data_IF_796745344861
#
_entry.id   IF_796745344861
#
_cell.length_a   1.000
_cell.length_b   1.000
_cell.length_c   1.000
_cell.angle_alpha   90.00
_cell.angle_beta   90.00
_cell.angle_gamma   90.00
#
_symmetry.space_group_name_H-M   'P 1'
#
loop_
_entity.id
_entity.type
_entity.pdbx_description
1 polymer ?
#
# COMPACT_ATOMS: atom_id res chain seq x y z
N UNK A 1 5.85 -3.86 45.20
CA UNK A 1 6.45 -5.43 44.89
C UNK A 1 5.39 -5.04 43.74
N UNK A 2 6.53 -5.67 42.55
CA UNK A 2 6.02 -5.69 41.28
C UNK A 2 5.71 -7.43 41.16
N UNK A 3 4.17 -7.71 41.22
CA UNK A 3 3.99 -9.09 41.21
C UNK A 3 4.45 -9.36 39.37
N UNK A 4 5.57 -10.41 39.29
CA UNK A 4 5.75 -10.62 38.14
C UNK A 4 4.88 -12.20 37.82
N UNK A 5 3.68 -12.19 36.91
CA UNK A 5 2.79 -12.87 36.31
C UNK A 5 3.37 -13.59 35.53
N UNK A 6 4.61 -13.62 35.19
CA UNK A 6 5.42 -14.51 34.04
C UNK A 6 5.61 -16.25 34.29
N UNK A 7 5.21 -16.51 36.03
CA UNK A 7 5.45 -17.83 35.58
C UNK A 7 4.47 -18.82 35.71
N UNK A 8 3.79 -19.50 34.98
CA UNK A 8 3.02 -20.86 35.19
C UNK A 8 3.55 -21.78 35.71
N UNK A 9 2.75 -22.31 36.52
CA UNK A 9 3.56 -23.69 37.78
C UNK A 9 3.99 -25.03 36.64
N UNK A 10 4.23 -24.78 35.07
CA UNK A 10 4.67 -26.28 34.37
C UNK A 10 6.27 -25.61 33.64
N UNK A 11 6.31 -24.16 34.47
CA UNK A 11 7.65 -23.94 34.02
C UNK A 11 8.13 -23.46 32.91
N UNK A 12 6.62 -23.43 31.95
CA UNK A 12 6.93 -22.41 30.25
C UNK A 12 6.69 -20.98 30.65
N UNK A 13 7.43 -20.35 30.12
CA UNK A 13 7.49 -18.93 29.87
C UNK A 13 6.38 -19.04 28.61
N UNK A 14 5.25 -17.96 29.44
CA UNK A 14 4.14 -17.73 29.05
C UNK A 14 4.63 -16.54 28.18
N UNK A 15 4.51 -15.78 26.59
CA UNK A 15 4.71 -14.90 26.30
C UNK A 15 3.30 -13.79 25.96
N UNK A 16 3.57 -13.02 27.20
CA UNK A 16 2.67 -12.31 27.36
C UNK A 16 1.25 -11.99 26.48
N UNK A 17 2.00 -11.88 24.83
CA UNK A 17 1.00 -12.12 24.15
C UNK A 17 -0.02 -13.05 23.32
N UNK A 18 0.59 -14.53 24.10
CA UNK A 18 -0.02 -15.50 24.03
C UNK A 18 -1.45 -15.56 25.07
N UNK A 19 -0.75 -15.04 26.46
CA UNK A 19 -2.42 -14.71 27.05
C UNK A 19 -3.35 -13.58 26.57
N UNK A 20 -2.51 -12.52 26.40
CA UNK A 20 -3.76 -11.96 25.42
C UNK A 20 -4.65 -12.04 24.23
N UNK A 21 -3.92 -13.09 23.52
CA UNK A 21 -4.66 -13.58 22.21
C UNK A 21 -5.43 -14.34 22.79
N UNK A 22 -5.25 -15.12 23.93
CA UNK A 22 -6.31 -16.26 24.76
C UNK A 22 -7.67 -15.56 25.39
N UNK A 23 -7.13 -14.42 25.99
CA UNK A 23 -8.48 -13.71 26.68
C UNK A 23 -9.38 -12.47 25.96
N UNK A 24 -8.75 -12.16 24.54
CA UNK A 24 -9.60 -10.94 23.82
C UNK A 24 -10.35 -11.84 22.61
N UNK A 25 -9.70 -13.15 22.31
CA UNK A 25 -10.04 -14.14 21.17
C UNK A 25 -9.31 -13.56 19.77
N UNK A 26 -8.63 -12.65 19.88
CA UNK A 26 -7.92 -11.98 18.50
C UNK A 26 -6.66 -13.03 18.94
N UNK A 27 -6.24 -12.85 16.88
CA UNK A 27 -5.10 -13.41 16.81
C UNK A 27 -3.59 -12.74 17.49
N UNK A 28 -2.57 -13.75 17.14
CA UNK A 28 -1.47 -13.27 18.51
C UNK A 28 -0.71 -11.95 16.93
N UNK A 29 -1.09 -12.14 15.85
CA UNK A 29 -0.52 -10.97 14.80
C UNK A 29 -1.18 -9.91 15.08
N UNK A 30 -2.33 -10.02 15.33
CA UNK A 30 -3.27 -8.72 15.93
C UNK A 30 -2.56 -7.82 16.73
N UNK A 31 -2.87 -9.05 17.74
CA UNK A 31 -1.80 -8.47 19.62
C UNK A 31 -0.25 -7.66 18.67
N UNK A 32 0.25 -8.55 18.35
CA UNK A 32 1.79 -7.93 17.97
C UNK A 32 1.94 -6.10 16.56
N UNK A 33 0.76 -6.40 16.77
CA UNK A 33 0.00 -5.06 15.66
C UNK A 33 -0.39 -4.05 16.57
N UNK A 34 -0.83 -4.24 16.98
CA UNK A 34 -1.48 -3.30 18.33
C UNK A 34 -0.13 -2.91 19.20
N UNK A 35 0.29 -3.86 19.42
CA UNK A 35 1.86 -3.49 20.32
C UNK A 35 2.99 -2.74 19.44
N UNK A 36 2.88 -2.78 18.16
CA UNK A 36 3.36 -1.68 17.40
C UNK A 36 2.98 -0.67 17.11
N UNK A 37 1.92 -0.71 17.39
CA UNK A 37 1.10 1.03 17.07
C UNK A 37 1.28 2.04 18.50
N UNK A 38 1.63 1.55 19.54
CA UNK A 38 1.75 1.95 20.85
C UNK A 38 3.95 2.99 20.39
N UNK A 39 4.34 2.42 19.33
CA UNK A 39 5.58 3.12 18.72
C UNK A 39 5.49 4.52 18.17
N UNK A 40 4.42 4.28 17.48
CA UNK A 40 3.57 5.72 16.97
C UNK A 40 3.52 6.79 17.63
N UNK A 41 4.17 8.18 16.98
CA UNK A 41 4.08 9.43 17.67
C UNK A 41 2.09 9.75 17.85
N UNK A 42 2.00 10.41 19.00
CA UNK A 42 0.27 10.58 19.22
C UNK A 42 -0.65 11.47 18.11
N UNK A 43 -0.12 12.01 17.20
CA UNK A 43 -0.67 12.67 16.03
C UNK A 43 -0.85 11.07 15.22
N UNK A 44 0.24 10.35 14.91
CA UNK A 44 -0.48 9.08 13.74
C UNK A 44 -1.16 8.12 14.32
N UNK A 45 -0.62 8.23 15.78
CA UNK A 45 -1.66 7.13 16.11
C UNK A 45 -3.23 7.34 16.21
N UNK A 46 -3.28 9.17 16.70
CA UNK A 46 -4.74 9.37 16.93
C UNK A 46 -5.18 9.43 15.12
N UNK A 47 -4.83 9.07 14.03
CA UNK A 47 -4.86 9.60 12.58
C UNK A 47 -5.55 7.97 12.85
N UNK A 48 -4.85 6.86 13.43
CA UNK A 48 -5.50 5.13 13.23
C UNK A 48 -6.73 5.46 14.01
N UNK A 49 -6.55 5.72 15.16
CA UNK A 49 -8.32 5.51 15.57
C UNK A 49 -9.07 6.14 15.42
N UNK A 50 -8.93 7.63 14.32
CA UNK A 50 -9.59 8.29 13.47
C UNK A 50 -10.08 6.90 12.12
N UNK A 51 -9.75 6.08 12.23
CA UNK A 51 -9.69 5.55 11.03
C UNK A 51 -9.07 6.61 9.65
N UNK A 52 -8.31 7.66 9.86
CA UNK A 52 -7.84 8.14 8.83
C UNK A 52 -6.48 7.39 8.28
N UNK A 53 -5.83 6.61 9.19
CA UNK A 53 -4.75 5.93 8.66
C UNK A 53 -5.39 4.60 8.68
N UNK A 54 -4.86 3.32 7.83
CA UNK A 54 -5.12 2.28 7.88
C UNK A 54 -4.01 1.22 9.02
N UNK A 55 -4.27 0.37 9.66
CA UNK A 55 -3.24 -0.14 10.38
C UNK A 55 -2.29 -0.67 10.03
N UNK A 56 -2.35 -1.44 8.37
CA UNK A 56 -1.20 -1.92 7.65
C UNK A 56 0.03 -1.11 7.33
N UNK A 57 -0.07 0.41 7.10
CA UNK A 57 0.38 1.16 6.82
C UNK A 57 1.50 1.80 8.31
N UNK A 58 0.36 2.27 9.02
CA UNK A 58 1.09 2.35 10.48
C UNK A 58 1.71 1.14 10.97
N UNK A 59 1.78 0.13 10.80
CA UNK A 59 2.52 -0.80 11.74
C UNK A 59 3.66 -0.40 11.09
N UNK A 60 3.50 -0.47 9.71
CA UNK A 60 5.15 0.17 9.00
C UNK A 60 5.64 0.85 9.21
N UNK A 61 5.22 2.27 9.72
CA UNK A 61 5.42 3.52 9.88
C UNK A 61 6.02 3.26 11.09
N UNK A 62 5.71 2.67 12.17
CA UNK A 62 6.22 1.97 13.82
C UNK A 62 7.31 2.18 13.79
N UNK A 63 7.97 1.11 12.76
CA UNK A 63 9.50 0.73 12.99
C UNK A 63 10.69 1.77 12.69
N UNK A 64 9.74 3.77 12.13
CA UNK A 64 10.75 4.16 11.76
C UNK A 64 10.76 4.62 13.33
N UNK A 65 12.12 5.87 13.17
CA UNK A 65 12.55 6.83 14.29
C UNK A 65 11.53 8.31 14.44
N UNK A 66 11.11 8.75 15.09
CA UNK A 66 10.25 10.02 15.82
C UNK A 66 10.71 11.00 15.09
N UNK A 67 12.02 11.07 14.31
CA UNK A 67 12.19 12.20 13.39
C UNK A 67 11.53 12.08 12.15
N UNK A 68 11.66 10.65 11.31
CA UNK A 68 10.93 10.67 10.14
C UNK A 68 9.51 10.33 10.49
N UNK A 69 9.34 9.79 11.55
CA UNK A 69 7.30 9.92 11.99
C UNK A 69 7.07 11.60 12.09
N UNK A 70 7.99 12.63 12.28
CA UNK A 70 7.08 13.77 12.09
C UNK A 70 7.42 14.29 11.16
N UNK A 71 8.62 14.14 9.91
CA UNK A 71 8.48 14.14 8.45
C UNK A 71 7.29 13.75 7.79
N UNK A 72 7.07 12.66 8.11
CA UNK A 72 5.97 11.67 7.65
C UNK A 72 4.25 12.70 7.74
N UNK A 73 4.56 12.76 9.15
CA UNK A 73 3.16 13.70 9.23
C UNK A 73 2.72 15.14 8.67
N UNK A 74 4.49 15.73 8.36
CA UNK A 74 4.17 17.06 7.56
C UNK A 74 3.74 16.75 6.29
N UNK A 75 4.62 15.55 5.88
CA UNK A 75 4.18 15.15 4.53
C UNK A 75 2.57 15.05 4.16
N UNK A 76 2.08 14.38 5.19
CA UNK A 76 0.96 14.08 5.24
C UNK A 76 0.02 14.95 5.34
N UNK A 77 -0.12 16.16 5.96
CA UNK A 77 -0.27 17.40 5.78
C UNK A 77 -0.20 18.06 4.72
N UNK A 78 1.18 18.40 4.35
CA UNK A 78 1.04 18.63 2.88
C UNK A 78 -0.14 18.18 1.60
N UNK A 79 0.32 17.21 1.48
CA UNK A 79 -0.03 16.39 0.65
C UNK A 79 -1.90 16.09 0.96
N UNK A 80 -2.10 16.59 2.20
CA UNK A 80 -3.73 15.60 2.32
C UNK A 80 -4.00 14.01 2.14
N UNK A 81 -2.98 14.00 2.41
CA UNK A 81 -2.77 11.70 1.94
C UNK A 81 -2.46 11.53 2.76
N UNK A 82 -3.12 10.03 3.23
CA UNK A 82 -1.94 8.83 4.01
C UNK A 82 -1.02 8.28 3.02
N UNK A 83 -0.12 7.56 3.49
CA UNK A 83 0.52 6.11 2.88
C UNK A 83 -0.17 5.10 2.69
N UNK A 84 -0.04 4.63 1.24
CA UNK A 84 -0.57 3.38 0.91
C UNK A 84 0.35 2.22 1.49
N UNK A 85 -0.24 1.22 2.18
CA UNK A 85 0.90 0.09 2.57
C UNK A 85 2.38 -0.03 2.00
N UNK A 86 1.85 0.01 0.06
CA UNK A 86 3.13 -0.44 -0.57
C UNK A 86 3.99 0.89 0.03
N UNK A 87 3.98 1.90 -0.09
CA UNK A 87 4.38 2.97 0.41
C UNK A 87 5.21 2.93 1.25
N UNK A 88 4.62 2.52 3.25
CA UNK A 88 4.88 2.29 4.15
C UNK A 88 5.56 1.14 4.20
N UNK A 89 5.82 0.45 3.75
CA UNK A 89 6.70 -0.89 3.10
C UNK A 89 8.14 -0.23 2.76
N UNK A 90 7.68 0.69 1.60
CA UNK A 90 9.04 1.44 1.13
C UNK A 90 10.12 1.64 1.71
N UNK A 91 9.31 2.92 2.51
CA UNK A 91 10.17 4.26 3.31
C UNK A 91 10.72 3.37 4.81
N UNK A 92 10.21 2.02 5.17
CA UNK A 92 10.67 1.34 6.05
C UNK A 92 11.61 0.38 5.71
N UNK A 93 11.87 0.19 4.68
CA UNK A 93 12.65 -0.27 3.72
C UNK A 93 14.02 1.04 3.25
N UNK A 94 13.82 2.03 3.21
CA UNK A 94 14.78 3.15 3.08
C UNK A 94 15.34 3.14 4.36
N UNK A 95 14.70 3.22 5.47
CA UNK A 95 14.89 3.78 6.74
C UNK A 95 16.04 2.78 7.31
N UNK A 96 15.32 1.25 7.16
CA UNK A 96 16.79 0.16 7.20
C UNK A 96 18.05 0.16 6.95
N UNK A 97 17.99 0.94 5.34
CA UNK A 97 18.87 1.22 4.62
C UNK A 97 19.50 2.63 5.29
N UNK A 98 19.15 3.71 5.96
CA UNK A 98 19.84 5.28 6.34
C UNK A 98 19.63 5.43 5.05
N UNK A 99 19.11 5.66 4.01
CA UNK A 99 18.48 6.39 2.80
C UNK A 99 16.70 7.29 3.14
N UNK A 100 16.42 6.95 4.05
CA UNK A 100 15.39 7.81 4.20
C UNK A 100 15.52 8.85 4.65
N UNK A 101 14.86 10.15 4.27
CA UNK A 101 15.03 11.53 5.26
C UNK A 101 13.67 12.36 4.94
N UNK A 102 13.25 13.69 4.53
CA UNK A 102 11.79 14.26 4.65
C UNK A 102 12.06 14.73 3.04
N UNK A 103 12.86 15.18 2.22
CA UNK A 103 12.42 14.65 0.57
C UNK A 103 12.55 13.70 -0.21
N UNK A 104 12.77 12.72 0.97
CA UNK A 104 12.32 11.29 -0.12
C UNK A 104 11.12 10.59 0.71
N UNK A 105 10.34 11.15 1.97
CA UNK A 105 9.01 10.61 2.33
C UNK A 105 8.46 11.62 1.24
N UNK A 106 8.80 12.74 0.98
CA UNK A 106 7.84 13.90 0.37
C UNK A 106 7.76 12.95 -0.87
N UNK A 107 8.75 12.65 -1.85
CA UNK A 107 8.70 12.31 -2.82
C UNK A 107 7.89 11.15 -3.00
N UNK A 108 7.99 10.13 -2.38
CA UNK A 108 7.37 8.76 -1.84
C UNK A 108 5.89 9.35 -1.76
N UNK A 109 5.59 10.52 -0.89
CA UNK A 109 4.34 10.58 -1.08
C UNK A 109 3.63 11.24 -1.82
N UNK A 110 4.45 11.97 -2.77
CA UNK A 110 3.72 12.80 -3.80
C UNK A 110 3.40 11.85 -5.26
N UNK A 111 3.90 10.20 -5.43
CA UNK A 111 3.95 9.62 -6.00
C UNK A 111 2.46 9.54 -6.60
N UNK A 112 1.83 9.13 -7.69
CA UNK A 112 0.19 8.79 -8.15
C UNK A 112 0.50 7.36 -7.48
N UNK A 113 -0.66 6.85 -6.39
CA UNK A 113 -1.57 5.81 -5.87
C UNK A 113 -1.57 4.78 -6.93
N UNK A 114 -1.42 3.59 -6.93
CA UNK A 114 -1.99 2.24 -8.27
C UNK A 114 -3.49 2.78 -8.27
N UNK A 115 -4.22 2.88 -7.40
CA UNK A 115 -5.72 3.18 -7.76
C UNK A 115 -6.27 5.00 -8.38
N UNK A 116 -5.04 5.72 -8.62
CA UNK A 116 -5.37 6.70 -9.09
C UNK A 116 -4.42 6.99 -10.21
N UNK A 117 -4.11 5.68 -10.99
CA UNK A 117 -3.66 6.00 -11.71
C UNK A 117 -4.49 5.61 -12.96
N UNK A 118 -5.00 6.30 -14.09
CA UNK A 118 -6.13 5.77 -15.07
C UNK A 118 -5.99 4.41 -15.73
N UNK A 119 -7.01 3.35 -15.42
CA UNK A 119 -6.50 2.19 -16.13
C UNK A 119 -7.58 1.71 -16.57
N UNK A 120 -7.94 1.25 -17.98
CA UNK A 120 -8.73 0.96 -18.55
C UNK A 120 -9.18 -0.88 -18.86
N UNK A 121 -9.30 -1.42 -17.95
CA UNK A 121 -10.23 -2.77 -17.50
C UNK A 121 -11.37 -3.21 -18.60
N UNK A 122 -10.55 -3.84 -19.29
CA UNK A 122 -11.38 -4.25 -20.31
C UNK A 122 -11.63 -5.62 -20.39
N UNK A 123 -12.89 -6.42 -19.70
CA UNK A 123 -12.98 -7.90 -19.56
C UNK A 123 -12.83 -8.66 -20.49
N UNK A 124 -11.94 -9.83 -20.12
CA UNK A 124 -11.40 -10.79 -21.32
C UNK A 124 -12.53 -11.60 -21.95
N UNK A 125 -13.48 -11.66 -21.46
CA UNK A 125 -14.49 -12.12 -22.29
C UNK A 125 -15.61 -11.15 -23.33
N UNK A 126 -15.27 -10.28 -23.05
CA UNK A 126 -15.14 -8.65 -24.18
C UNK A 126 -14.54 -8.51 -25.20
N UNK A 127 -12.68 -9.21 -24.95
CA UNK A 127 -12.20 -9.04 -25.85
C UNK A 127 -11.92 -10.28 -26.47
N UNK A 128 -12.36 -11.49 -26.61
CA UNK A 128 -12.54 -12.88 -27.02
C UNK A 128 -13.09 -12.87 -28.39
N UNK A 129 -14.25 -11.34 -28.80
CA UNK A 129 -14.90 -11.96 -29.50
C UNK A 129 -13.83 -10.81 -30.79
N UNK A 130 -13.01 -10.58 -29.88
CA UNK A 130 -12.44 -9.45 -31.86
C UNK A 130 -11.07 -10.04 -32.10
N UNK A 131 -10.62 -11.18 -30.48
CA UNK A 131 -9.24 -11.39 -30.57
C UNK A 131 -8.95 -13.41 -31.54
N UNK A 132 -8.92 -13.25 -32.43
CA UNK A 132 -8.74 -14.55 -33.02
C UNK A 132 -7.89 -15.49 -32.38
N UNK A 133 -8.53 -16.65 -31.77
CA UNK A 133 -8.13 -17.97 -31.41
C UNK A 133 -6.54 -18.33 -31.53
N UNK A 134 -6.39 -18.23 -32.85
CA UNK A 134 -4.70 -18.35 -33.28
C UNK A 134 -3.74 -17.50 -32.51
N UNK A 135 -4.33 -16.07 -31.76
CA UNK A 135 -3.46 -15.35 -31.11
C UNK A 135 -3.07 -16.11 -29.55
N UNK A 136 -1.41 -16.47 -29.15
CA UNK A 136 -1.23 -16.72 -28.03
C UNK A 136 -1.99 -15.76 -26.94
N UNK A 137 -1.39 -16.01 -25.71
CA UNK A 137 -1.99 -15.11 -24.55
C UNK A 137 -1.43 -14.40 -24.50
N UNK A 138 -0.30 -14.41 -24.44
CA UNK A 138 0.92 -13.97 -24.33
C UNK A 138 1.21 -12.53 -25.09
N UNK A 139 0.62 -12.65 -26.72
CA UNK A 139 0.69 -11.68 -27.47
C UNK A 139 -1.03 -11.24 -28.16
N UNK A 140 -1.23 -11.15 -26.95
CA UNK A 140 -3.13 -10.68 -26.85
C UNK A 140 -2.67 -8.99 -26.87
N UNK A 141 -1.80 -8.54 -26.33
CA UNK A 141 -1.83 -7.37 -25.62
C UNK A 141 -1.15 -6.55 -27.03
N UNK A 142 -0.35 -7.30 -27.08
CA UNK A 142 0.35 -6.38 -28.70
C UNK A 142 -0.59 -6.56 -30.07
N UNK A 143 -1.48 -7.30 -29.65
CA UNK A 143 -2.68 -7.37 -31.44
C UNK A 143 -3.62 -6.80 -30.70
N UNK A 144 -3.73 -6.65 -29.91
CA UNK A 144 -4.89 -5.11 -29.32
C UNK A 144 -4.19 -3.50 -29.85
N UNK A 145 -2.95 -3.13 -29.26
CA UNK A 145 -2.36 -1.97 -29.25
C UNK A 145 -2.33 -2.30 -31.25
N UNK A 146 -1.78 -2.95 -31.62
CA UNK A 146 -1.74 -2.99 -32.90
C UNK A 146 -3.22 -2.83 -33.86
N UNK A 147 -4.14 -3.38 -33.26
CA UNK A 147 -5.58 -3.38 -33.97
C UNK A 147 -6.02 -1.57 -33.73
N UNK A 148 -5.30 -1.07 -32.53
CA UNK A 148 -6.08 0.48 -32.03
C UNK A 148 -5.10 1.30 -33.04
N UNK A 149 -4.03 1.02 -33.42
CA UNK A 149 -3.07 1.86 -34.11
C UNK A 149 -3.57 1.96 -35.69
N UNK A 150 -4.13 0.41 -35.87
CA UNK A 150 -4.93 0.56 -37.32
C UNK A 150 -6.12 1.50 -37.59
N UNK A 151 -6.90 1.32 -36.43
CA UNK A 151 -7.90 1.57 -36.70
C UNK A 151 -7.78 3.52 -36.64
N UNK A 152 -6.88 3.83 -35.84
CA UNK A 152 -6.41 5.33 -35.82
C UNK A 152 -5.93 5.82 -36.46
N UNK A 153 -5.55 4.91 -37.60
CA UNK A 153 -5.05 5.47 -39.11
C UNK A 153 -6.07 5.59 -40.35
N UNK A 154 -6.87 4.60 -39.35
CA UNK A 154 -8.22 4.73 -40.72
C UNK A 154 -8.89 6.09 -40.41
N UNK A 155 -8.91 5.97 -39.20
CA UNK A 155 -10.16 7.10 -38.73
C UNK A 155 -9.03 8.74 -39.75
N UNK A 156 -8.04 8.65 -39.18
CA UNK A 156 -7.64 10.13 -39.92
C UNK A 156 -7.42 10.19 -41.02
N UNK A 157 -7.39 9.17 -42.22
CA UNK A 157 -7.79 9.09 -43.30
C UNK A 157 -9.15 9.47 -43.56
N UNK A 158 -9.88 8.29 -43.05
CA UNK A 158 -11.33 9.43 -43.24
C UNK A 158 -11.86 10.60 -43.25
N UNK A 159 -10.89 11.22 -41.96
CA UNK A 159 -11.32 12.67 -41.86
C UNK A 159 -11.04 13.69 -43.11
N UNK A 160 -9.54 13.09 -43.60
CA UNK A 160 -8.94 13.77 -44.56
C UNK A 160 -9.65 13.65 -45.85
N UNK A 161 -10.37 12.83 -46.18
CA UNK A 161 -11.37 12.49 -46.72
C UNK A 161 -12.47 13.43 -47.06
N UNK A 162 -13.69 13.78 -45.86
CA UNK A 162 -14.47 14.44 -45.21
C UNK A 162 -14.11 15.75 -45.32
N UNK A 163 -13.01 16.59 -45.47
CA UNK A 163 -12.82 17.42 -45.41
C UNK A 163 -12.09 18.30 -46.68
N UNK A 164 -12.61 17.63 -47.76
CA UNK A 164 -12.38 17.90 -49.13
C UNK A 164 -13.48 17.88 -49.70
#
# INVERSE_FOLDING_TARGET
KRTDLTFSQNGKKLNSANLLAEDTGESKTHIYRYISLTKLIPELLQMVDDGKMKMLPAVEISFLDKECQQDLLEAIESECCTPSHAQAIRMHKMFNNGELNSDTILDIMCELKPNQQERLIIPHKTLEKYIPKSVAPEKRQDYVCKALEHYNKFLKSRAERDSR
#
